data_IF_714907937506
#
_entry.id   IF_714907937506
#
_cell.length_a   1.000
_cell.length_b   1.000
_cell.length_c   1.000
_cell.angle_alpha   90.00
_cell.angle_beta   90.00
_cell.angle_gamma   90.00
#
_symmetry.space_group_name_H-M   'P 1'
#
loop_
_entity.id
_entity.type
_entity.pdbx_description
1 polymer ?
#
# COMPACT_ATOMS: atom_id res chain seq x y z
N UNK A 1 4.80 -14.56 25.68
CA UNK A 1 4.36 -13.63 24.53
C UNK A 1 5.44 -13.82 23.47
N UNK A 2 4.84 -14.99 22.57
CA UNK A 2 5.81 -15.29 21.26
C UNK A 2 5.67 -14.75 19.78
N UNK A 3 6.83 -13.59 20.05
CA UNK A 3 7.02 -12.94 18.94
C UNK A 3 6.85 -13.58 17.46
N UNK A 4 5.83 -14.51 16.98
CA UNK A 4 6.08 -15.15 16.30
C UNK A 4 5.10 -14.44 14.62
N UNK A 5 5.80 -14.36 14.00
CA UNK A 5 5.15 -13.51 12.45
C UNK A 5 5.37 -12.03 13.28
N UNK A 6 6.46 -11.12 13.72
CA UNK A 6 5.90 -9.84 14.13
C UNK A 6 6.29 -9.30 12.69
N UNK A 7 7.27 -9.32 11.63
CA UNK A 7 7.59 -8.53 10.74
C UNK A 7 7.75 -9.70 9.25
N UNK A 8 6.89 -9.20 7.93
CA UNK A 8 6.56 -9.85 6.92
C UNK A 8 7.26 -8.61 5.81
N UNK A 9 8.28 -9.01 4.90
CA UNK A 9 8.63 -8.37 3.74
C UNK A 9 8.42 -9.46 2.28
N UNK A 10 7.74 -8.90 1.44
CA UNK A 10 7.22 -9.70 0.41
C UNK A 10 7.51 -8.83 -0.89
N UNK A 11 7.66 -9.00 -1.94
CA UNK A 11 8.21 -8.91 -3.30
C UNK A 11 7.51 -9.97 -4.13
N UNK A 12 6.24 -9.11 -4.41
CA UNK A 12 5.06 -9.81 -5.85
C UNK A 12 5.62 -9.39 -7.25
N UNK A 13 5.90 -10.07 -8.12
CA UNK A 13 5.92 -9.69 -9.44
C UNK A 13 4.94 -10.72 -10.39
N UNK A 14 3.93 -9.22 -10.84
CA UNK A 14 3.30 -9.73 -11.95
C UNK A 14 3.64 -10.17 -13.26
N UNK A 15 2.73 -11.08 -13.84
CA UNK A 15 2.75 -11.48 -15.37
C UNK A 15 2.61 -9.80 -15.95
N UNK A 16 2.26 -9.32 -15.74
CA UNK A 16 2.16 -7.96 -16.37
C UNK A 16 3.59 -6.74 -16.83
N UNK A 17 4.19 -7.18 -15.61
CA UNK A 17 5.48 -6.47 -15.13
C UNK A 17 5.47 -5.67 -14.20
N UNK A 18 4.03 -5.69 -13.79
CA UNK A 18 3.85 -4.67 -12.38
C UNK A 18 4.66 -5.59 -11.07
N UNK A 19 5.04 -4.62 -10.15
CA UNK A 19 5.28 -4.88 -8.73
C UNK A 19 5.10 -4.74 -7.98
N UNK A 20 4.86 -5.75 -6.78
CA UNK A 20 4.38 -5.21 -5.30
C UNK A 20 5.15 -5.52 -3.90
N UNK A 21 5.41 -4.69 -3.26
CA UNK A 21 6.37 -4.73 -1.90
C UNK A 21 4.79 -4.51 -0.76
N UNK A 22 4.77 -5.81 -0.01
CA UNK A 22 4.21 -6.06 0.70
C UNK A 22 5.15 -5.98 2.35
N UNK A 23 4.44 -4.96 3.18
CA UNK A 23 5.40 -5.38 4.35
C UNK A 23 3.92 -5.13 5.52
N UNK A 24 4.17 -6.38 6.24
CA UNK A 24 2.96 -6.47 7.46
C UNK A 24 3.80 -6.09 8.39
N UNK A 25 3.58 -5.76 9.51
CA UNK A 25 4.52 -5.59 11.15
C UNK A 25 3.44 -5.42 12.29
N UNK A 26 3.44 -6.46 13.08
CA UNK A 26 2.91 -6.78 14.63
C UNK A 26 3.45 -6.03 15.18
N UNK A 27 5.10 -5.22 15.64
CA UNK A 27 5.70 -4.82 16.54
C UNK A 27 5.66 -3.19 16.22
N UNK A 28 5.80 -2.94 15.20
CA UNK A 28 5.70 -1.05 14.59
C UNK A 28 4.80 -0.77 15.60
N UNK A 29 5.41 0.29 16.16
CA UNK A 29 4.80 1.35 17.08
C UNK A 29 4.05 2.17 16.51
N UNK A 30 4.13 2.51 15.54
CA UNK A 30 3.31 3.19 14.86
C UNK A 30 1.69 1.98 13.97
N UNK A 31 0.49 2.47 14.01
CA UNK A 31 -0.69 1.56 12.87
C UNK A 31 -0.41 2.35 11.96
N UNK A 32 0.17 2.28 10.71
CA UNK A 32 0.36 2.52 9.45
C UNK A 32 -0.03 1.50 8.42
N UNK A 33 -1.14 1.56 8.12
CA UNK A 33 -2.30 1.16 6.67
C UNK A 33 -1.78 2.20 5.84
N UNK A 34 -0.67 2.37 4.68
CA UNK A 34 -0.76 2.84 3.45
C UNK A 34 -0.52 2.10 1.81
N UNK A 35 -0.86 2.70 1.18
CA UNK A 35 -0.82 1.96 -0.20
C UNK A 35 -0.41 3.44 -1.33
N UNK A 36 0.63 2.68 -2.14
CA UNK A 36 1.50 3.01 -2.74
C UNK A 36 1.59 3.12 -4.40
N UNK A 37 1.26 3.72 -5.14
CA UNK A 37 1.38 3.45 -6.53
C UNK A 37 2.46 4.27 -7.10
N UNK A 38 3.36 3.89 -7.85
CA UNK A 38 4.29 4.64 -8.69
C UNK A 38 4.19 4.43 -10.29
N UNK A 39 3.69 5.12 -10.92
CA UNK A 39 3.49 4.95 -12.05
C UNK A 39 4.39 5.43 -13.22
N UNK A 40 4.54 6.05 -14.48
CA UNK A 40 5.63 6.84 -14.81
C UNK A 40 5.60 8.16 -14.77
N UNK A 41 4.67 8.73 -14.55
CA UNK A 41 4.33 10.08 -14.42
C UNK A 41 3.31 10.60 -13.54
N UNK A 42 3.69 9.74 -12.45
CA UNK A 42 2.21 9.88 -11.18
C UNK A 42 2.73 9.14 -10.03
N UNK A 43 2.75 9.43 -8.67
CA UNK A 43 2.87 8.56 -7.25
C UNK A 43 1.23 9.21 -6.72
N UNK A 44 0.85 8.06 -6.57
CA UNK A 44 -0.37 8.15 -5.58
C UNK A 44 -0.02 7.37 -4.50
N UNK A 45 -0.02 8.59 -2.71
CA UNK A 45 0.20 7.48 -1.42
C UNK A 45 -1.38 7.69 -0.82
N UNK A 46 -2.03 6.88 -0.48
CA UNK A 46 -3.41 6.66 0.46
C UNK A 46 -2.99 6.18 1.47
N UNK A 47 -3.20 7.22 2.65
CA UNK A 47 -3.28 6.89 3.80
C UNK A 47 -4.49 6.62 4.43
N UNK A 48 -4.55 5.31 4.86
CA UNK A 48 -6.15 4.39 5.14
C UNK A 48 -6.25 5.14 6.63
N UNK A 49 -5.24 4.95 7.69
CA UNK A 49 -5.42 5.51 8.92
C UNK A 49 -6.04 6.97 8.86
N UNK A 50 -5.17 7.45 8.51
CA UNK A 50 -5.56 8.82 8.52
C UNK A 50 -6.76 9.58 7.25
N UNK A 51 -7.19 8.68 6.60
CA UNK A 51 -8.12 9.11 5.54
C UNK A 51 -7.61 9.60 4.56
N UNK A 52 -6.28 9.99 4.18
CA UNK A 52 -5.81 11.27 3.23
C UNK A 52 -5.22 10.45 1.91
N UNK A 53 -5.06 10.95 0.75
CA UNK A 53 -4.68 11.16 -0.45
C UNK A 53 -3.56 12.65 -0.80
N UNK A 54 -2.61 11.63 -1.19
CA UNK A 54 -1.72 12.52 -1.89
C UNK A 54 -1.29 12.03 -3.55
N UNK A 55 -1.52 12.91 -4.03
CA UNK A 55 -0.67 12.90 -5.77
C UNK A 55 0.01 13.71 -5.91
N UNK A 56 0.86 13.15 -6.68
CA UNK A 56 2.39 13.58 -7.47
C UNK A 56 2.08 13.60 -8.58
N UNK A 57 2.05 14.53 -9.08
CA UNK A 57 1.80 14.51 -10.90
C UNK A 57 3.40 15.16 -11.61
N UNK A 58 3.85 14.67 -12.51
CA UNK A 58 5.17 14.76 -13.61
C UNK A 58 4.46 15.56 -14.56
N UNK A 59 4.26 16.84 -14.56
CA UNK A 59 3.85 17.90 -16.14
C UNK A 59 5.25 17.88 -17.16
N UNK A 60 4.64 17.69 -17.99
CA UNK A 60 5.10 17.00 -19.15
C UNK A 60 6.22 18.08 -19.93
N UNK A 61 7.42 17.81 -20.05
CA UNK A 61 9.08 18.06 -20.49
C UNK A 61 9.75 18.47 -20.00
N UNK A 62 10.56 16.92 -19.96
CA UNK A 62 11.56 16.26 -19.73
C UNK A 62 11.36 15.88 -18.62
N UNK A 63 12.23 14.47 -18.73
CA UNK A 63 11.92 13.61 -17.08
C UNK A 63 13.27 14.08 -16.30
N UNK A 64 12.76 15.26 -15.73
CA UNK A 64 13.93 15.70 -14.40
C UNK A 64 13.09 14.97 -13.21
N UNK A 65 14.23 14.04 -13.51
CA UNK A 65 14.34 13.29 -11.68
C UNK A 65 13.80 14.56 -10.79
N UNK A 66 12.76 13.26 -9.75
CA UNK A 66 12.15 13.42 -8.70
C UNK A 66 13.91 14.35 -8.14
N UNK A 67 13.81 15.63 -7.49
CA UNK A 67 15.10 15.81 -6.60
C UNK A 67 15.57 14.45 -5.93
N UNK A 68 16.64 14.42 -5.76
CA UNK A 68 17.52 13.11 -5.28
C UNK A 68 16.51 13.03 -3.48
N UNK A 69 16.78 13.91 -2.99
CA UNK A 69 16.08 14.42 -1.59
C UNK A 69 14.20 13.39 -1.37
N UNK A 70 13.74 13.77 -2.55
CA UNK A 70 12.33 13.46 -2.54
C UNK A 70 12.58 11.85 -3.19
N UNK A 71 13.33 11.31 -3.69
CA UNK A 71 13.28 10.05 -4.04
C UNK A 71 14.28 9.34 -2.60
N UNK A 72 14.85 9.68 -2.09
CA UNK A 72 15.59 9.28 -0.43
C UNK A 72 14.06 9.49 0.12
N UNK A 73 13.47 10.18 0.46
CA UNK A 73 12.68 10.04 1.62
C UNK A 73 11.17 9.42 0.77
N UNK A 74 10.89 8.73 -0.32
CA UNK A 74 10.38 8.17 -0.98
C UNK A 74 10.84 6.76 -0.89
N UNK A 75 11.74 6.24 -1.17
CA UNK A 75 12.85 4.91 -0.77
C UNK A 75 12.81 4.65 0.80
N UNK A 76 12.97 5.34 1.72
CA UNK A 76 13.18 5.21 3.50
C UNK A 76 11.98 5.17 3.97
N UNK A 77 10.77 5.12 3.09
CA UNK A 77 9.22 4.83 3.38
C UNK A 77 8.55 6.35 4.59
N UNK A 78 9.80 6.88 4.66
CA UNK A 78 9.43 8.13 5.46
C UNK A 78 9.24 9.93 5.19
N UNK A 79 8.30 9.24 3.40
CA UNK A 79 7.56 10.38 2.88
C UNK A 79 6.35 11.04 3.82
N UNK A 80 6.69 11.80 4.89
CA UNK A 80 5.68 12.24 5.44
C UNK A 80 4.73 13.24 4.99
N UNK A 81 3.71 13.15 4.36
CA UNK A 81 2.52 14.32 4.04
C UNK A 81 2.99 16.03 4.52
N UNK A 82 3.89 15.98 5.86
CA UNK A 82 4.37 17.16 6.21
C UNK A 82 5.72 16.97 5.57
N UNK A 83 6.47 16.40 4.72
CA UNK A 83 7.38 16.92 4.39
C UNK A 83 7.49 17.07 2.99
N UNK A 84 5.93 16.84 2.32
CA UNK A 84 6.00 16.83 1.17
C UNK A 84 4.97 18.09 0.63
N UNK A 85 4.38 18.32 1.66
CA UNK A 85 3.92 19.45 2.14
C UNK A 85 4.66 21.07 2.10
N UNK A 86 5.68 20.76 2.73
CA UNK A 86 7.14 21.76 2.88
C UNK A 86 7.55 22.01 1.47
N UNK A 87 7.78 20.94 0.63
CA UNK A 87 8.75 21.19 -0.68
C UNK A 87 7.51 21.50 -1.71
N UNK A 88 6.20 21.73 -1.04
CA UNK A 88 5.00 22.08 -2.21
C UNK A 88 5.27 23.44 -1.83
N UNK A 89 5.41 23.84 -0.56
CA UNK A 89 5.33 25.39 0.24
C UNK A 89 6.21 26.34 -0.28
N UNK A 90 7.60 25.71 -0.51
CA UNK A 90 9.05 25.78 -0.60
C UNK A 90 9.04 26.56 -2.08
N UNK A 91 8.25 26.02 -3.08
CA UNK A 91 8.16 26.82 -5.02
C UNK A 91 7.81 25.00 -5.18
N UNK A 92 7.19 24.59 -5.90
CA UNK A 92 7.48 23.37 -6.70
C UNK A 92 8.48 23.53 -7.66
N UNK A 93 9.18 22.28 -7.29
CA UNK A 93 10.12 22.14 -8.45
C UNK A 93 9.50 22.27 -9.87
N UNK A 94 9.91 23.34 -11.07
CA UNK A 94 9.07 23.04 -12.09
C UNK A 94 8.68 21.76 -12.90
N UNK A 95 7.86 21.66 -13.21
CA UNK A 95 7.16 20.61 -13.71
C UNK A 95 6.65 19.25 -12.97
N UNK A 96 6.47 19.69 -11.34
CA UNK A 96 5.71 18.85 -10.37
C UNK A 96 4.33 19.35 -9.85
N UNK A 97 3.55 18.90 -9.89
CA UNK A 97 2.64 18.86 -9.61
C UNK A 97 1.96 18.16 -8.28
N UNK A 98 0.89 18.85 -7.29
CA UNK A 98 0.87 18.32 -6.26
C UNK A 98 -0.93 18.66 -6.11
N UNK A 99 -1.50 17.07 -5.58
CA UNK A 99 -3.09 17.48 -5.30
C UNK A 99 -3.44 16.58 -4.04
N UNK A 100 -3.89 17.11 -3.38
CA UNK A 100 -4.90 16.48 -2.21
C UNK A 100 -6.61 16.36 -2.82
N UNK A 101 -6.58 15.07 -3.08
CA UNK A 101 -8.57 15.34 -3.78
C UNK A 101 -9.29 15.14 -1.92
N UNK A 102 -10.40 16.32 -1.75
CA UNK A 102 -11.00 15.91 -1.04
C UNK A 102 -11.18 14.03 -0.99
N UNK A 103 -11.52 13.96 0.48
CA UNK A 103 -11.79 12.90 1.09
C UNK A 103 -13.15 13.05 2.06
N UNK A 104 -13.87 11.95 1.68
CA UNK A 104 -15.23 12.18 2.89
C UNK A 104 -14.75 10.80 3.75
N UNK A 105 -14.87 11.58 4.42
CA UNK A 105 -14.65 10.82 5.91
C UNK A 105 -15.49 9.95 6.07
N UNK A 106 -15.42 8.70 6.51
CA UNK A 106 -16.36 7.45 6.44
C UNK A 106 -15.78 6.06 7.73
N UNK A 107 -16.46 5.47 7.93
CA UNK A 107 -16.30 4.34 8.60
C UNK A 107 -16.30 3.24 7.29
N UNK A 108 -15.09 2.23 7.46
CA UNK A 108 -15.15 1.92 6.28
C UNK A 108 -16.15 0.50 6.06
N UNK A 109 -16.20 -0.32 7.26
CA UNK A 109 -17.10 -1.57 7.38
C UNK A 109 -18.55 -1.14 6.59
N UNK A 110 -19.14 -0.18 7.32
CA UNK A 110 -20.22 0.61 6.90
C UNK A 110 -20.70 1.01 5.31
N UNK A 111 -19.18 1.42 5.00
CA UNK A 111 -19.53 1.82 4.03
C UNK A 111 -19.40 0.53 2.86
N UNK A 112 -18.63 -0.33 3.36
CA UNK A 112 -18.55 -1.79 2.27
C UNK A 112 -19.47 -2.73 2.39
N UNK A 113 -20.51 -2.66 3.54
CA UNK A 113 -21.86 -3.29 3.86
C UNK A 113 -23.14 -2.43 3.09
N UNK A 114 -22.88 -1.06 3.10
CA UNK A 114 -23.99 -0.80 2.45
C UNK A 114 -24.12 -0.75 0.61
N UNK A 115 -22.69 -0.88 0.39
CA UNK A 115 -22.11 -0.72 -0.99
C UNK A 115 -22.73 -1.97 -1.27
N UNK A 116 -22.41 -3.41 -0.64
CA UNK A 116 -23.35 -4.57 -0.79
C UNK A 116 -24.40 -4.85 -1.01
N UNK A 117 -25.08 -4.11 -0.21
CA UNK A 117 -26.59 -4.18 0.36
C UNK A 117 -27.01 -3.68 -1.14
N UNK A 118 -26.45 -2.38 -1.41
CA UNK A 118 -27.32 -1.77 -2.62
C UNK A 118 -27.13 -2.32 -3.87
N UNK A 119 -25.85 -3.18 -3.87
CA UNK A 119 -25.86 -4.06 -5.03
C UNK A 119 -26.30 -5.02 -5.21
N UNK A 120 -26.83 -5.74 -4.35
CA UNK A 120 -27.77 -6.97 -3.68
C UNK A 120 -29.13 -6.29 -4.20
N UNK A 121 -30.02 -5.06 -3.37
CA UNK A 121 -30.90 -4.49 -4.01
C UNK A 121 -31.22 -3.80 -5.23
N UNK A 122 -30.11 -3.82 -5.89
CA UNK A 122 -30.42 -3.13 -7.52
C UNK A 122 -29.82 -4.35 -8.54
N UNK A 123 -29.54 -5.44 -8.22
CA UNK A 123 -29.03 -6.58 -9.08
C UNK A 123 -27.94 -6.25 -9.78
N UNK A 124 -27.24 -5.43 -9.20
CA UNK A 124 -26.21 -4.95 -9.87
C UNK A 124 -24.50 -5.74 -9.46
N UNK A 125 -23.63 -6.00 -10.24
CA UNK A 125 -22.18 -6.77 -9.83
C UNK A 125 -21.82 -5.38 -8.65
N UNK A 126 -21.26 -6.31 -6.98
CA UNK A 126 -20.71 -5.66 -6.83
C UNK A 126 -19.32 -5.01 -6.62
N UNK A 127 -19.00 -3.97 -6.19
CA UNK A 127 -17.37 -3.10 -6.25
C UNK A 127 -16.61 -4.12 -6.85
N UNK A 128 -16.32 -4.99 -5.44
CA UNK A 128 -15.34 -5.98 -4.97
C UNK A 128 -16.21 -7.41 -5.74
N UNK A 129 -15.71 -8.18 -6.54
CA UNK A 129 -16.47 -9.40 -6.81
C UNK A 129 -16.16 -10.65 -6.09
N UNK A 130 -17.01 -11.68 -6.03
CA UNK A 130 -16.17 -12.96 -5.60
C UNK A 130 -14.90 -13.32 -6.11
N UNK A 131 -14.77 -13.21 -6.99
CA UNK A 131 -13.62 -14.14 -8.15
C UNK A 131 -12.42 -12.91 -7.87
N UNK A 132 -12.71 -11.84 -7.44
CA UNK A 132 -11.45 -10.70 -7.36
C UNK A 132 -10.86 -10.88 -6.02
N UNK A 133 -12.02 -11.33 -5.08
CA UNK A 133 -12.06 -11.55 -3.73
C UNK A 133 -11.45 -13.27 -3.55
N UNK A 134 -11.52 -13.90 -4.18
CA UNK A 134 -10.64 -15.71 -4.54
C UNK A 134 -9.28 -15.40 -4.74
N UNK A 135 -9.13 -14.33 -6.01
CA UNK A 135 -7.92 -14.31 -6.34
C UNK A 135 -6.86 -13.53 -5.37
N UNK A 136 -7.45 -12.78 -4.52
CA UNK A 136 -6.60 -12.31 -3.46
C UNK A 136 -6.30 -12.66 -2.63
N UNK A 137 -7.46 -14.04 -1.83
CA UNK A 137 -7.05 -15.19 -1.13
C UNK A 137 -5.94 -15.81 -1.46
N UNK A 138 -6.21 -16.19 -3.28
CA UNK A 138 -5.21 -17.28 -3.49
C UNK A 138 -3.77 -16.85 -3.41
N UNK A 139 -3.54 -15.34 -3.54
CA UNK A 139 -2.33 -14.73 -3.56
C UNK A 139 -1.91 -15.05 -2.19
N UNK A 140 -2.73 -14.81 -1.05
CA UNK A 140 -2.25 -14.55 0.36
C UNK A 140 -1.46 -15.77 0.92
N UNK A 141 -2.68 -17.05 0.63
CA UNK A 141 -2.31 -18.36 0.72
C UNK A 141 -0.66 -18.85 -0.23
N UNK A 142 -0.26 -18.66 -1.37
CA UNK A 142 0.91 -18.45 -2.16
C UNK A 142 1.84 -17.58 -1.26
N UNK A 143 1.97 -16.59 -1.02
CA UNK A 143 2.80 -15.57 -0.04
C UNK A 143 2.86 -16.58 1.55
N UNK A 144 1.85 -17.12 1.66
CA UNK A 144 2.14 -18.15 3.08
C UNK A 144 2.96 -19.18 3.16
N UNK A 145 3.02 -20.09 1.84
CA UNK A 145 4.09 -21.55 1.35
C UNK A 145 5.03 -20.52 1.08
N UNK A 146 5.28 -19.67 0.34
CA UNK A 146 6.73 -18.57 0.24
C UNK A 146 7.78 -18.44 1.50
N UNK A 147 6.59 -17.96 2.77
CA UNK A 147 6.86 -17.31 3.88
C UNK A 147 7.88 -19.05 4.17
N UNK A 148 6.73 -19.72 4.60
CA UNK A 148 7.25 -21.08 5.52
C UNK A 148 8.61 -22.03 4.68
N UNK A 149 8.52 -21.84 3.50
CA UNK A 149 9.50 -22.50 2.62
C UNK A 149 10.66 -21.86 2.53
N UNK A 150 10.87 -20.67 2.73
CA UNK A 150 11.48 -19.75 3.66
C UNK A 150 12.44 -19.56 4.46
N UNK A 151 11.36 -19.98 5.52
CA UNK A 151 11.66 -20.03 7.34
C UNK A 151 12.48 -21.46 7.33
N UNK A 152 11.94 -22.44 6.87
CA UNK A 152 13.24 -23.77 5.97
C UNK A 152 14.16 -23.59 6.04
N UNK A 153 14.68 -23.15 4.94
CA UNK A 153 15.63 -22.57 3.99
C UNK A 153 17.05 -21.87 5.44
N UNK A 154 15.91 -21.10 6.14
CA UNK A 154 16.99 -20.09 6.89
C UNK A 154 17.07 -20.79 8.62
N UNK A 155 16.73 -21.88 8.63
CA UNK A 155 16.81 -22.55 10.00
C UNK A 155 15.61 -22.14 10.64
N UNK A 156 14.53 -21.24 10.87
CA UNK A 156 13.64 -20.50 11.37
C UNK A 156 12.72 -21.22 11.55
N UNK A 157 12.05 -22.56 11.32
CA UNK A 157 11.04 -23.26 11.24
C UNK A 157 10.36 -23.23 12.78
N UNK A 158 11.26 -23.30 14.26
CA UNK A 158 10.87 -23.06 15.53
C UNK A 158 10.53 -21.71 15.63
N UNK A 159 10.78 -21.05 15.18
CA UNK A 159 9.68 -19.53 15.28
C UNK A 159 8.05 -19.41 14.44
N UNK A 160 8.22 -20.64 14.04
CA UNK A 160 6.79 -20.13 13.10
C UNK A 160 5.69 -21.77 13.17
N UNK A 161 6.07 -22.06 14.59
CA UNK A 161 5.48 -23.31 14.95
C UNK A 161 4.86 -22.80 15.99
N UNK A 162 2.94 -23.17 15.91
CA UNK A 162 1.75 -23.05 16.50
C UNK A 162 2.33 -23.63 18.21
N UNK A 163 2.34 -22.18 18.99
CA UNK A 163 2.66 -23.01 20.41
C UNK A 163 2.00 -24.00 21.06
N UNK A 164 2.08 -24.92 21.61
CA UNK A 164 1.48 -25.44 22.53
C UNK A 164 1.07 -24.69 24.12
#
# INVERSE_FOLDING_TARGET
MCIRDSISNVRVEFESGCVANFTASRVSTERVRKLRFFEPRQYVSIDYARQDVLVIGVNGGSAAALPPEIQAAMAAGKGDAALLAKLAAGGAAPGLSFSKPPVTAGEPLRLEIVSFLEAVRTRRAPKVTAQQGRNALALALEIQVAMAAHAKRAGLEDFFKPGV
#
